data_IF_935958268265
#
_entry.id   IF_935958268265
#
_cell.length_a   1.000
_cell.length_b   1.000
_cell.length_c   1.000
_cell.angle_alpha   90.00
_cell.angle_beta   90.00
_cell.angle_gamma   90.00
#
_symmetry.space_group_name_H-M   'P 1'
#
loop_
_entity.id
_entity.type
_entity.pdbx_description
1 polymer ?
#
# COMPACT_ATOMS: atom_id res chain seq x y z
N UNK A 1 -16.02 -13.48 -6.99
CA UNK A 1 -15.39 -13.14 -7.79
C UNK A 1 -14.78 -11.93 -6.87
N UNK A 2 -15.23 -10.97 -6.59
CA UNK A 2 -15.01 -9.90 -5.96
C UNK A 2 -13.73 -9.87 -4.57
N UNK A 3 -14.27 -10.85 -4.56
CA UNK A 3 -13.32 -11.21 -2.54
C UNK A 3 -12.20 -11.45 -2.95
N UNK A 4 -11.25 -11.89 -3.89
CA UNK A 4 -10.06 -12.22 -4.73
C UNK A 4 -9.14 -11.00 -4.85
N UNK A 5 -9.60 -9.61 -5.01
CA UNK A 5 -9.09 -8.29 -4.66
C UNK A 5 -8.96 -8.00 -3.39
N UNK A 6 -9.59 -7.80 -2.50
CA UNK A 6 -10.18 -7.38 -1.48
C UNK A 6 -8.94 -8.60 -0.50
N UNK A 7 -9.15 -9.53 -0.72
CA UNK A 7 -7.59 -10.31 0.10
C UNK A 7 -6.54 -10.44 -0.41
N UNK A 8 -6.34 -9.86 -1.56
CA UNK A 8 -4.92 -9.83 -2.08
C UNK A 8 -4.26 -8.01 -1.60
N UNK A 9 -5.56 -7.12 -1.12
CA UNK A 9 -5.26 -5.61 -0.82
C UNK A 9 -4.96 -5.97 0.77
N UNK A 10 -5.90 -7.10 1.29
CA UNK A 10 -5.56 -7.65 2.80
C UNK A 10 -4.27 -7.92 2.90
N UNK A 11 -3.68 -8.95 2.31
CA UNK A 11 -2.21 -9.48 2.06
C UNK A 11 -1.43 -8.67 1.31
N UNK A 12 -1.69 -7.69 0.98
CA UNK A 12 -0.87 -6.28 0.40
C UNK A 12 0.03 -5.41 1.28
N UNK A 13 -1.54 -5.25 2.71
CA UNK A 13 -1.32 -4.44 3.87
C UNK A 13 -0.46 -5.61 5.09
N UNK A 14 -0.61 -7.05 5.00
CA UNK A 14 0.00 -7.83 6.40
C UNK A 14 1.70 -7.34 5.47
N UNK A 15 1.74 -7.73 4.47
CA UNK A 15 3.15 -7.93 4.04
C UNK A 15 3.82 -6.30 4.03
N UNK A 16 3.40 -5.46 3.64
CA UNK A 16 3.96 -4.22 4.50
C UNK A 16 4.27 -3.66 5.67
N UNK A 17 3.15 -4.44 6.45
CA UNK A 17 3.13 -4.06 7.88
C UNK A 17 4.30 -5.14 8.46
N UNK A 18 4.90 -6.45 7.95
CA UNK A 18 5.75 -7.32 8.49
C UNK A 18 7.57 -6.75 7.92
N UNK A 19 7.21 -6.50 6.97
CA UNK A 19 8.33 -5.48 6.44
C UNK A 19 8.83 -4.28 6.69
N UNK A 20 8.08 -3.51 6.99
CA UNK A 20 7.58 -2.57 8.32
C UNK A 20 8.63 -2.21 9.57
N UNK A 21 8.10 -3.70 10.06
CA UNK A 21 8.30 -3.95 11.36
C UNK A 21 9.93 -4.45 11.38
N UNK A 22 10.35 -5.46 10.30
CA UNK A 22 11.14 -6.18 9.85
C UNK A 22 12.57 -4.73 9.71
N UNK A 23 12.48 -3.47 9.21
CA UNK A 23 13.03 -2.56 8.47
C UNK A 23 13.01 -2.15 9.90
N UNK A 24 12.54 -1.40 11.09
CA UNK A 24 12.22 -0.80 12.47
C UNK A 24 13.28 -1.89 12.89
N UNK A 25 13.29 -3.27 13.35
CA UNK A 25 14.18 -4.05 14.01
C UNK A 25 15.77 -3.72 13.56
N UNK A 26 16.28 -3.63 12.39
CA UNK A 26 17.60 -3.65 11.60
C UNK A 26 17.77 -2.67 11.88
N UNK A 27 16.85 -1.28 11.83
CA UNK A 27 18.07 -0.08 12.25
C UNK A 27 17.88 0.18 13.75
N UNK A 28 17.07 -0.40 14.77
CA UNK A 28 17.50 -0.12 16.19
C UNK A 28 18.50 -1.41 16.80
N UNK A 29 18.45 -2.60 15.72
CA UNK A 29 19.64 -3.58 15.73
C UNK A 29 21.26 -2.66 15.40
N UNK A 30 21.62 -2.39 14.29
CA UNK A 30 22.57 -1.63 13.89
C UNK A 30 22.59 -0.33 14.80
N UNK A 31 21.78 0.60 15.36
CA UNK A 31 22.10 1.54 15.92
C UNK A 31 22.62 2.82 15.08
N UNK A 32 23.11 3.67 15.91
CA UNK A 32 23.39 5.03 15.23
C UNK A 32 25.29 4.81 14.49
N UNK A 33 26.03 3.55 14.81
CA UNK A 33 27.08 3.10 14.39
C UNK A 33 27.59 2.55 13.40
N UNK A 34 26.44 2.53 12.04
CA UNK A 34 26.81 2.05 10.51
C UNK A 34 26.12 2.78 9.38
N UNK A 35 26.06 3.99 9.59
CA UNK A 35 25.56 4.93 8.47
C UNK A 35 26.72 4.97 7.42
N UNK A 36 27.05 3.73 6.95
CA UNK A 36 27.18 3.20 5.11
C UNK A 36 26.07 3.85 4.25
N UNK A 37 26.45 4.50 2.85
CA UNK A 37 25.63 4.71 2.04
C UNK A 37 24.97 3.54 1.21
N UNK A 38 25.20 2.64 1.56
CA UNK A 38 24.72 1.04 1.34
C UNK A 38 23.28 0.93 2.05
N UNK A 39 23.19 1.40 3.63
CA UNK A 39 21.64 0.92 3.75
C UNK A 39 20.72 2.21 3.66
N UNK A 40 20.84 3.26 3.03
CA UNK A 40 20.22 4.19 2.54
C UNK A 40 19.48 3.49 1.66
N UNK A 41 20.66 3.44 0.18
CA UNK A 41 20.13 2.70 -0.45
C UNK A 41 18.83 1.41 -0.73
N UNK A 42 19.05 0.89 1.01
CA UNK A 42 18.33 -0.43 0.83
C UNK A 42 17.27 0.48 1.30
N UNK A 43 17.43 0.59 2.46
CA UNK A 43 15.39 1.63 3.01
C UNK A 43 15.05 2.25 1.69
N UNK A 44 15.42 2.99 0.97
CA UNK A 44 15.06 3.74 -0.44
C UNK A 44 14.31 1.98 -1.14
N UNK A 45 14.54 1.23 -1.74
CA UNK A 45 14.51 0.15 -2.43
C UNK A 45 12.97 -0.69 -1.59
N UNK A 46 13.55 -0.69 -0.31
CA UNK A 46 12.45 -1.60 0.47
C UNK A 46 11.21 -0.36 0.71
N UNK A 47 11.00 0.90 0.99
CA UNK A 47 10.04 1.99 0.64
C UNK A 47 9.29 2.24 -1.01
N UNK A 48 10.15 1.47 -1.55
CA UNK A 48 9.80 1.65 -3.16
C UNK A 48 8.88 0.26 -3.35
N UNK A 49 9.57 -0.77 -3.06
CA UNK A 49 8.57 -2.15 -2.80
C UNK A 49 7.49 -2.30 -2.78
N UNK A 50 7.13 -1.56 -1.25
CA UNK A 50 6.10 -1.39 -0.63
C UNK A 50 5.20 -0.66 -0.71
N UNK A 51 5.31 0.48 -1.12
CA UNK A 51 4.64 1.89 -1.91
C UNK A 51 3.89 0.90 -3.44
N UNK A 52 5.02 -0.29 -4.38
CA UNK A 52 4.18 -0.28 -5.13
C UNK A 52 3.32 -1.32 -5.14
N UNK A 53 3.70 -2.64 -3.94
CA UNK A 53 2.81 -3.52 -3.65
C UNK A 53 1.34 -2.75 -3.19
N UNK A 54 1.44 -2.12 -2.09
CA UNK A 54 0.11 -1.33 -1.58
C UNK A 54 -0.78 -0.82 -2.78
N UNK A 55 -0.04 -0.03 -4.36
CA UNK A 55 -0.84 0.89 -4.81
C UNK A 55 -1.50 -0.61 -5.84
N UNK A 56 -0.85 -1.33 -6.31
CA UNK A 56 -0.95 -2.41 -7.31
C UNK A 56 -2.41 -3.12 -6.25
N UNK A 57 -2.37 -3.49 -4.69
CA UNK A 57 -3.49 -3.93 -4.28
C UNK A 57 -5.02 -2.87 -3.93
N UNK A 58 -4.11 -1.72 -3.83
CA UNK A 58 -5.19 -0.33 -3.95
C UNK A 58 -6.13 -0.31 -5.11
N UNK A 59 -5.40 -0.14 -5.97
CA UNK A 59 -5.78 -0.18 -7.38
C UNK A 59 -6.81 -1.47 -7.89
N UNK A 60 -6.31 -2.65 -7.71
CA UNK A 60 -7.45 -3.74 -7.87
C UNK A 60 -8.26 -4.03 -6.75
N UNK A 61 -8.46 -3.18 -5.56
CA UNK A 61 -9.77 -3.05 -4.67
C UNK A 61 -10.91 -1.82 -5.35
N UNK A 62 -10.00 -0.81 -5.59
CA UNK A 62 -10.80 0.28 -6.42
C UNK A 62 -11.41 0.08 -7.61
N UNK A 63 -11.06 -0.56 -8.67
CA UNK A 63 -11.58 -1.06 -10.34
C UNK A 63 -12.72 -1.95 -9.76
N UNK A 64 -12.83 -2.92 -9.09
CA UNK A 64 -14.14 -3.79 -8.04
C UNK A 64 -14.89 -2.64 -7.12
N UNK A 65 -14.45 -1.92 -6.25
CA UNK A 65 -15.58 -1.37 -5.42
C UNK A 65 -16.48 -0.40 -6.69
N UNK A 66 -15.04 -0.02 -7.44
CA UNK A 66 -16.27 1.03 -8.36
C UNK A 66 -17.19 0.89 -9.25
N UNK A 67 -17.14 -0.55 -9.85
CA UNK A 67 -18.00 -1.66 -10.48
C UNK A 67 -19.32 -2.19 -9.50
N UNK A 68 -18.73 -2.27 -8.06
CA UNK A 68 -19.54 -3.07 -7.36
C UNK A 68 -20.55 -2.06 -6.99
N UNK A 69 -20.36 -0.51 -6.79
CA UNK A 69 -20.65 1.02 -6.10
C UNK A 69 -21.67 1.44 -7.65
N UNK A 70 -21.14 1.32 -8.89
CA UNK A 70 -22.25 1.51 -9.86
C UNK A 70 -22.73 1.00 -10.56
N UNK A 71 -22.39 -0.59 -10.90
CA UNK A 71 -22.10 -1.47 -11.57
C UNK A 71 -22.00 -0.77 -13.06
N UNK A 72 -22.31 -1.93 -14.39
CA UNK A 72 -22.43 -1.89 -15.62
C UNK A 72 -23.45 -2.58 -15.99
N UNK A 73 -24.71 -2.03 -16.50
CA UNK A 73 -25.79 -2.76 -17.44
C UNK A 73 -25.25 -3.56 -18.35
N UNK A 74 -24.19 -2.58 -19.38
CA UNK A 74 -23.61 -2.96 -20.44
C UNK A 74 -23.41 -4.40 -20.65
N UNK A 75 -22.58 -4.95 -19.24
CA UNK A 75 -22.18 -5.81 -18.43
C UNK A 75 -22.98 -6.92 -18.24
N UNK A 76 -24.50 -6.37 -17.80
CA UNK A 76 -25.12 -7.06 -16.80
C UNK A 76 -24.76 -7.22 -15.31
N UNK A 77 -23.43 -6.33 -15.03
CA UNK A 77 -23.44 -6.32 -13.88
C UNK A 77 -24.09 -5.37 -13.10
N UNK A 78 -25.01 -5.83 -11.56
CA UNK A 78 -26.09 -5.35 -10.69
C UNK A 78 -25.00 -4.51 -10.06
N UNK A 79 -25.76 -3.35 -9.21
CA UNK A 79 -24.83 -2.75 -8.01
C UNK A 79 -24.74 -3.52 -6.90
N UNK A 80 -24.02 -4.24 -6.18
CA UNK A 80 -24.04 -4.94 -4.96
C UNK A 80 -24.41 -3.89 -3.58
N UNK A 81 -23.36 -2.98 -3.92
CA UNK A 81 -23.21 -2.17 -2.80
C UNK A 81 -24.83 -1.54 -2.22
N UNK A 82 -26.00 -1.58 -3.50
CA UNK A 82 -27.66 -1.52 -2.67
C UNK A 82 -27.76 -2.14 -1.96
N UNK A 83 -27.31 -3.81 -2.08
CA UNK A 83 -28.34 -4.92 -1.10
C UNK A 83 -26.86 -4.77 0.12
N UNK A 84 -26.29 -4.44 0.12
CA UNK A 84 -24.73 -4.71 1.49
C UNK A 84 -24.62 -3.68 1.61
N UNK A 85 -25.14 -2.66 1.95
CA UNK A 85 -24.46 -1.49 1.79
C UNK A 85 -23.47 -1.18 3.24
N UNK A 86 -23.84 -2.16 4.53
CA UNK A 86 -23.04 -1.74 5.43
C UNK A 86 -21.65 -2.35 4.86
N UNK A 87 -21.48 -3.44 4.24
CA UNK A 87 -20.41 -3.99 4.14
C UNK A 87 -19.13 -3.29 2.72
N UNK A 88 -20.25 -2.39 1.87
CA UNK A 88 -19.81 -1.73 0.88
C UNK A 88 -18.94 -0.52 1.72
N UNK A 89 -19.39 0.37 2.78
CA UNK A 89 -19.32 1.41 3.17
C UNK A 89 -17.81 1.07 4.45
N UNK A 90 -17.89 -0.45 4.66
CA UNK A 90 -16.55 -0.66 5.41
C UNK A 90 -15.63 -1.13 4.70
N UNK A 91 -15.71 -1.37 3.48
CA UNK A 91 -15.02 -1.66 2.66
C UNK A 91 -14.20 -0.14 1.89
N UNK A 92 -15.04 0.87 1.57
CA UNK A 92 -15.06 2.48 1.65
C UNK A 92 -14.03 2.76 2.38
N UNK A 93 -14.13 2.54 3.65
CA UNK A 93 -12.83 3.51 5.07
C UNK A 93 -12.02 2.67 4.57
N UNK A 94 -12.02 1.42 4.25
CA UNK A 94 -10.51 0.71 4.55
C UNK A 94 -9.74 1.10 3.18
N UNK A 95 -10.37 1.29 2.08
CA UNK A 95 -10.14 2.26 1.23
C UNK A 95 -9.43 3.30 1.72
N UNK A 96 -9.82 3.73 1.99
CA UNK A 96 -9.48 5.63 2.37
C UNK A 96 -8.64 5.37 3.35
N UNK A 97 -8.56 4.46 4.35
CA UNK A 97 -7.33 4.72 4.75
C UNK A 97 -6.23 3.88 4.62
N UNK A 98 -6.41 3.25 3.59
CA UNK A 98 -5.04 2.72 2.39
C UNK A 98 -4.46 3.64 1.37
N UNK A 99 -5.25 4.79 1.27
CA UNK A 99 -4.85 5.75 0.36
C UNK A 99 -4.09 7.21 1.59
N UNK A 100 -4.47 6.99 2.70
CA UNK A 100 -3.75 7.60 3.68
C UNK A 100 -2.37 6.85 3.78
N UNK A 101 -2.33 5.47 3.92
CA UNK A 101 -1.06 5.01 3.94
C UNK A 101 0.20 4.87 2.76
N UNK A 102 -0.95 4.85 1.83
CA UNK A 102 0.09 5.04 0.63
C UNK A 102 0.59 6.37 0.33
N UNK A 103 -0.20 7.26 0.42
CA UNK A 103 0.38 8.73 1.02
C UNK A 103 1.43 8.94 1.49
N UNK A 104 1.64 8.31 2.84
CA UNK A 104 3.12 8.12 3.80
C UNK A 104 4.09 7.49 3.00
N UNK A 105 3.92 6.41 2.64
CA UNK A 105 5.08 5.41 1.88
C UNK A 105 5.44 6.38 0.87
N UNK A 106 4.24 6.89 0.08
CA UNK A 106 5.35 8.10 -1.40
C UNK A 106 5.77 9.20 -0.62
N UNK A 107 5.76 9.62 0.43
CA UNK A 107 6.59 10.71 1.01
C UNK A 107 7.65 10.06 1.51
N UNK A 108 7.36 9.18 2.14
CA UNK A 108 9.04 8.43 2.73
C UNK A 108 10.16 7.80 1.87
N UNK A 109 9.06 7.68 0.92
CA UNK A 109 10.35 7.01 -0.68
C UNK A 109 10.85 8.46 -1.39
N UNK A 110 10.46 9.47 -1.49
CA UNK A 110 10.62 10.63 -1.78
C UNK A 110 11.85 11.01 -1.27
N UNK A 111 11.96 11.37 0.40
CA UNK A 111 12.37 11.52 1.22
C UNK A 111 14.15 10.73 1.27
N UNK A 112 13.64 9.16 1.37
CA UNK A 112 14.98 8.25 1.53
C UNK A 112 15.52 8.53 -0.09
N UNK A 113 14.56 8.41 -1.41
CA UNK A 113 15.59 8.63 -2.17
C UNK A 113 16.28 10.32 -2.57
N UNK A 114 16.02 11.11 -2.27
CA UNK A 114 16.49 12.41 -1.80
C UNK A 114 17.79 12.41 -0.89
N UNK A 115 18.07 12.10 0.12
CA UNK A 115 18.90 11.28 1.07
C UNK A 115 19.92 10.70 0.67
N UNK A 116 19.46 9.42 -0.21
CA UNK A 116 20.31 8.49 -0.86
C UNK A 116 20.94 9.46 -2.13
N UNK A 117 20.71 10.51 -2.76
CA UNK A 117 21.23 11.12 -3.87
C UNK A 117 21.83 12.46 -3.50
N UNK A 118 21.98 12.61 -2.11
CA UNK A 118 23.02 13.82 -1.63
C UNK A 118 24.17 12.61 -0.71
N UNK A 119 23.94 11.50 -0.76
CA UNK A 119 25.17 10.70 -0.28
C UNK A 119 26.37 10.54 -1.52
N UNK A 120 25.77 10.34 -2.89
CA UNK A 120 26.29 10.07 -4.10
C UNK A 120 27.21 11.28 -4.80
N UNK A 121 26.56 12.65 -4.56
CA UNK A 121 27.22 13.74 -4.79
C UNK A 121 28.52 14.57 -4.22
#
# INVERSE_FOLDING_TARGET
MTLIYFRFYAFANIVASALSILSLIVVLLMGRKAVHSAHYFGLFLHDLIVTILLMAGLGAAMGIAYVGKYGNSRSGWMPICEHFGKFCNRGVVSSVLGFMGFFVYLFLTIISANQARKIQA
#
